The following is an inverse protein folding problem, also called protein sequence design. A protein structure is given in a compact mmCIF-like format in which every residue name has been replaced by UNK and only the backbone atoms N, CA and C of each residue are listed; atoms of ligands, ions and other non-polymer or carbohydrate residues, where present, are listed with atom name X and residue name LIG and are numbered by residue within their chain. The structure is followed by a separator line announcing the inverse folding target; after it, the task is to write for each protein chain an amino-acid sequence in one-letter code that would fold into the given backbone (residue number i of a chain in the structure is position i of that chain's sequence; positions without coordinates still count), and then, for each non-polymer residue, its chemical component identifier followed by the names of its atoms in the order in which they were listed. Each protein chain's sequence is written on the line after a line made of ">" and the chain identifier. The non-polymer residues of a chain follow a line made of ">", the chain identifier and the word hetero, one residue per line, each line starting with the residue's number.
data_IF_899878497659
#
_entry.id   IF_899878497659
#
_cell.length_a   1.000
_cell.length_b   1.000
_cell.length_c   1.000
_cell.angle_alpha   90.00
_cell.angle_beta   90.00
_cell.angle_gamma   90.00
#
_symmetry.space_group_name_H-M   'P 1'
#
loop_
_entity.id
_entity.type
_entity.pdbx_description
1 polymer ?
#
# COMPACT_ATOMS: atom_id res chain seq x y z
N UNK A 1 -36.55 18.71 34.46
CA UNK A 1 -36.32 20.05 33.49
C UNK A 1 -35.44 19.53 32.67
N UNK A 2 -36.63 19.56 31.12
CA UNK A 2 -36.50 19.58 30.01
C UNK A 2 -36.09 21.22 29.25
N UNK A 3 -34.74 21.09 28.59
CA UNK A 3 -34.85 21.55 27.88
C UNK A 3 -34.20 21.35 26.77
N UNK A 4 -35.04 22.01 25.74
CA UNK A 4 -34.20 21.54 24.17
C UNK A 4 -33.57 22.59 24.02
N UNK A 5 -32.70 22.55 22.87
CA UNK A 5 -32.38 23.41 21.95
C UNK A 5 -32.16 22.55 20.53
N UNK A 6 -32.47 23.40 19.70
CA UNK A 6 -32.52 23.00 18.25
C UNK A 6 -31.68 24.40 17.48
N UNK A 7 -30.59 24.22 16.93
CA UNK A 7 -29.56 24.43 15.84
C UNK A 7 -29.58 23.89 13.95
N UNK A 8 -30.08 24.71 13.78
CA UNK A 8 -30.25 23.81 12.09
C UNK A 8 -28.79 23.39 11.47
N UNK A 9 -28.73 22.36 10.98
CA UNK A 9 -28.25 21.71 10.19
C UNK A 9 -29.04 22.38 8.42
N UNK A 10 -28.32 23.04 8.04
CA UNK A 10 -28.34 23.58 6.19
C UNK A 10 -28.02 22.06 5.79
N UNK A 11 -28.59 21.04 4.98
CA UNK A 11 -28.18 20.04 4.10
C UNK A 11 -27.81 20.88 3.33
N UNK A 12 -26.40 20.79 2.89
CA UNK A 12 -25.70 21.01 1.26
C UNK A 12 -25.62 19.73 0.70
N UNK A 13 -26.89 19.97 -0.72
CA UNK A 13 -26.83 18.83 -1.48
C UNK A 13 -25.85 18.32 -2.33
N UNK A 14 -25.16 17.13 -1.60
CA UNK A 14 -24.16 16.10 -2.29
C UNK A 14 -24.74 16.20 -3.64
N UNK A 15 -23.91 16.27 -4.80
CA UNK A 15 -24.07 15.92 -6.38
C UNK A 15 -24.11 14.65 -6.50
N UNK A 16 -25.38 13.96 -6.71
CA UNK A 16 -25.43 12.34 -7.04
C UNK A 16 -24.78 12.00 -8.32
N UNK A 17 -23.86 11.15 -8.20
CA UNK A 17 -23.39 10.66 -9.99
C UNK A 17 -24.30 9.10 -9.86
N UNK A 18 -24.66 9.70 -11.05
CA UNK A 18 -25.05 8.63 -11.73
C UNK A 18 -24.17 7.63 -12.61
N UNK A 19 -23.81 6.38 -11.51
CA UNK A 19 -23.43 5.11 -12.07
C UNK A 19 -24.20 4.41 -12.97
N UNK A 20 -24.33 4.57 -14.30
CA UNK A 20 -24.86 3.31 -15.18
C UNK A 20 -23.84 2.40 -14.99
N UNK A 21 -24.26 1.03 -14.60
CA UNK A 21 -24.38 -0.60 -15.06
C UNK A 21 -24.07 -0.65 -16.53
N UNK A 22 -22.92 -0.74 -17.56
CA UNK A 22 -23.05 -1.03 -18.31
C UNK A 22 -22.97 -3.05 -18.67
N UNK A 23 -24.40 -3.65 -18.68
CA UNK A 23 -24.74 -4.65 -18.78
C UNK A 23 -24.13 -5.10 -20.29
N UNK A 24 -23.03 -5.76 -20.31
CA UNK A 24 -22.64 -6.18 -21.84
C UNK A 24 -23.86 -7.43 -22.11
N UNK A 25 -23.93 -6.46 -23.85
CA UNK A 25 -24.88 -7.43 -24.60
C UNK A 25 -24.09 -6.87 -25.89
N UNK A 26 -23.65 -8.15 -27.31
CA UNK A 26 -23.15 -8.13 -28.35
C UNK A 26 -23.95 -7.45 -29.17
N UNK A 27 -23.63 -6.65 -30.44
CA UNK A 27 -24.08 -6.28 -31.65
C UNK A 27 -23.73 -5.14 -31.93
N UNK A 28 -23.04 -5.69 -33.50
CA UNK A 28 -22.79 -4.69 -34.80
C UNK A 28 -22.06 -3.13 -34.24
N UNK A 29 -21.32 -3.28 -35.60
CA UNK A 29 -20.86 -2.43 -36.46
C UNK A 29 -21.60 -1.91 -37.65
N UNK A 30 -21.14 -0.64 -36.95
CA UNK A 30 -21.49 0.96 -38.44
C UNK A 30 -21.32 2.08 -37.66
N UNK A 31 -20.28 2.83 -38.07
CA UNK A 31 -20.19 4.11 -38.23
C UNK A 31 -21.35 5.28 -37.94
N UNK A 32 -21.10 6.33 -37.19
CA UNK A 32 -20.83 7.80 -36.96
C UNK A 32 -20.04 8.64 -36.92
N UNK A 33 -20.08 9.63 -37.91
CA UNK A 33 -19.26 11.08 -37.62
C UNK A 33 -18.63 11.70 -36.49
N UNK A 34 -17.65 12.10 -36.78
CA UNK A 34 -16.56 12.98 -36.34
C UNK A 34 -17.55 14.84 -36.06
N UNK A 35 -17.46 14.91 -34.74
CA UNK A 35 -17.59 16.25 -34.64
C UNK A 35 -16.70 16.59 -33.69
N UNK A 36 -15.87 17.92 -33.58
CA UNK A 36 -15.12 18.42 -32.23
C UNK A 36 -15.52 19.31 -31.16
N UNK A 37 -15.47 18.76 -30.21
CA UNK A 37 -16.00 19.17 -28.61
C UNK A 37 -14.60 19.02 -27.56
N UNK A 38 -13.86 19.98 -27.52
CA UNK A 38 -13.12 20.73 -27.00
C UNK A 38 -13.74 20.48 -25.05
N UNK A 39 -12.94 20.46 -24.35
CA UNK A 39 -12.82 20.17 -22.82
C UNK A 39 -13.07 18.99 -21.65
N UNK A 40 -12.16 19.05 -20.48
CA UNK A 40 -12.79 18.55 -19.70
C UNK A 40 -11.17 16.60 -19.46
N UNK A 41 -10.18 17.41 -19.32
CA UNK A 41 -9.64 15.87 -18.77
C UNK A 41 -9.92 15.47 -17.37
N UNK A 42 -10.74 14.46 -17.25
CA UNK A 42 -11.10 13.58 -16.67
C UNK A 42 -10.08 12.57 -16.38
N UNK A 43 -8.85 12.41 -16.09
CA UNK A 43 -7.89 11.38 -15.48
C UNK A 43 -8.82 10.59 -14.33
N UNK A 44 -9.30 9.70 -15.23
CA UNK A 44 -9.37 8.37 -14.24
C UNK A 44 -8.36 7.52 -13.67
N UNK A 45 -8.75 7.40 -11.94
CA UNK A 45 -8.01 7.65 -10.79
C UNK A 45 -7.97 6.00 -10.64
N UNK A 46 -6.65 5.02 -10.67
CA UNK A 46 -6.84 3.90 -11.08
C UNK A 46 -7.06 3.45 -9.37
N UNK A 47 -7.85 2.81 -9.32
CA UNK A 47 -8.05 1.98 -7.67
C UNK A 47 -7.84 0.44 -7.55
N UNK A 48 -6.73 0.03 -7.88
CA UNK A 48 -6.74 -1.47 -8.44
C UNK A 48 -6.02 -1.25 -7.15
N UNK A 49 -6.40 -2.41 -6.21
CA UNK A 49 -5.64 -2.59 -4.73
C UNK A 49 -5.60 -4.31 -5.75
N UNK A 50 -3.83 -4.71 -5.70
CA UNK A 50 -3.43 -6.04 -5.94
C UNK A 50 -3.17 -6.05 -7.40
N UNK A 51 -3.01 -7.42 -7.64
CA UNK A 51 -1.84 -8.21 -8.53
C UNK A 51 -2.06 -8.31 -10.16
N UNK A 52 -3.48 -7.55 -10.17
CA UNK A 52 -4.23 -7.65 -11.66
C UNK A 52 -4.87 -6.44 -12.40
N UNK A 53 -3.36 -5.68 -13.33
CA UNK A 53 -4.17 -4.51 -13.94
C UNK A 53 -4.80 -5.07 -15.36
N UNK A 54 -5.91 -4.36 -15.74
CA UNK A 54 -6.56 -5.21 -16.89
C UNK A 54 -5.82 -4.73 -18.12
N UNK A 55 -5.57 -4.77 -19.30
CA UNK A 55 -4.66 -4.83 -20.02
C UNK A 55 -5.70 -3.61 -20.90
N UNK A 56 -5.40 -2.08 -21.05
CA UNK A 56 -6.31 -0.98 -21.19
C UNK A 56 -5.18 -0.23 -22.39
N UNK A 57 -5.50 -0.71 -23.58
CA UNK A 57 -4.87 -0.07 -24.83
C UNK A 57 -5.08 0.98 -25.29
N UNK A 58 -4.08 1.31 -25.72
CA UNK A 58 -3.58 2.59 -26.82
C UNK A 58 -3.80 4.03 -25.84
N UNK A 59 -2.86 5.06 -25.48
CA UNK A 59 -2.89 6.39 -25.98
C UNK A 59 -1.19 6.93 -24.72
N UNK A 60 -1.12 7.86 -25.70
CA UNK A 60 0.62 8.11 -25.84
C UNK A 60 2.16 7.89 -24.71
N UNK A 61 1.75 6.49 -25.07
CA UNK A 61 3.63 5.76 -24.68
C UNK A 61 4.67 6.79 -23.99
N UNK A 62 5.08 7.58 -23.37
CA UNK A 62 6.35 8.22 -22.93
C UNK A 62 6.26 7.60 -21.41
N UNK A 63 5.56 8.27 -20.68
CA UNK A 63 5.75 8.07 -19.60
C UNK A 63 4.78 6.68 -18.62
N UNK A 64 4.55 6.14 -19.52
CA UNK A 64 3.17 4.68 -18.82
C UNK A 64 4.52 3.55 -18.38
N UNK A 65 5.42 3.45 -19.10
CA UNK A 65 6.64 2.86 -19.20
C UNK A 65 6.86 2.96 -17.25
N UNK A 66 7.66 4.26 -17.13
CA UNK A 66 7.82 4.21 -16.14
C UNK A 66 6.47 4.07 -14.87
N UNK A 67 5.58 4.38 -15.05
CA UNK A 67 4.89 4.00 -13.78
C UNK A 67 4.36 2.77 -13.83
N UNK A 68 4.53 1.72 -15.14
CA UNK A 68 4.08 0.65 -14.53
C UNK A 68 5.15 0.02 -13.69
N UNK A 69 6.72 0.09 -14.14
CA UNK A 69 7.44 -0.39 -13.78
C UNK A 69 7.45 0.20 -11.89
N UNK A 70 7.15 1.48 -11.99
CA UNK A 70 7.33 2.11 -10.56
C UNK A 70 6.08 1.47 -9.78
N UNK A 71 5.26 0.87 -10.07
CA UNK A 71 4.07 0.03 -9.35
C UNK A 71 4.71 -1.00 -9.42
N UNK A 72 5.28 -1.86 -10.13
CA UNK A 72 5.76 -3.38 -9.97
C UNK A 72 6.59 -3.56 -9.32
N UNK A 73 7.89 -2.37 -8.97
CA UNK A 73 8.65 -2.59 -8.11
C UNK A 73 7.96 -1.98 -6.68
N UNK A 74 7.03 -0.99 -6.39
CA UNK A 74 6.43 -0.94 -5.11
C UNK A 74 5.91 -2.08 -4.59
N UNK A 75 5.26 -2.99 -5.60
CA UNK A 75 4.41 -4.00 -5.21
C UNK A 75 5.38 -5.45 -5.24
N UNK A 76 6.86 -5.80 -5.04
CA UNK A 76 7.67 -6.67 -4.91
C UNK A 76 8.54 -5.98 -3.92
N UNK A 77 8.35 -6.11 -2.58
CA UNK A 77 8.87 -6.21 -1.02
C UNK A 77 10.44 -6.12 -1.53
N UNK A 78 11.04 -7.85 -1.90
CA UNK A 78 12.72 -7.95 -1.95
C UNK A 78 13.02 -6.63 -2.71
N UNK A 79 12.66 -6.80 -3.99
CA UNK A 79 13.43 -6.05 -4.63
C UNK A 79 12.99 -4.09 -4.66
N UNK A 80 11.78 -3.87 -3.52
CA UNK A 80 11.97 -2.71 -2.99
C UNK A 80 13.42 -2.65 -1.92
N UNK A 81 12.78 -3.62 -1.32
CA UNK A 81 13.44 -3.22 -0.22
C UNK A 81 15.23 -3.07 -0.27
N UNK A 82 15.88 -3.54 -1.53
CA UNK A 82 17.18 -3.41 -2.43
C UNK A 82 17.28 -2.38 -2.62
N UNK A 83 16.22 -1.35 -3.42
CA UNK A 83 16.25 -0.81 -4.16
C UNK A 83 16.27 0.53 -2.66
N UNK A 84 15.69 0.25 -1.75
CA UNK A 84 15.48 1.53 -0.66
C UNK A 84 16.79 1.54 -0.06
N UNK A 85 17.40 0.61 0.35
CA UNK A 85 18.87 -0.03 1.02
C UNK A 85 19.72 0.40 0.52
N UNK A 86 19.76 0.38 -1.24
CA UNK A 86 20.76 1.33 -2.14
C UNK A 86 20.65 2.75 -2.17
N UNK A 87 19.76 3.36 -1.66
CA UNK A 87 19.24 4.76 -1.75
C UNK A 87 19.80 5.20 -0.06
N UNK A 88 20.08 4.36 0.50
CA UNK A 88 20.59 5.01 2.29
C UNK A 88 19.67 4.99 3.06
N UNK A 89 18.33 3.83 2.73
CA UNK A 89 17.24 4.19 3.75
C UNK A 89 16.81 2.67 4.58
N UNK A 90 17.45 2.61 5.51
CA UNK A 90 17.45 1.52 6.57
C UNK A 90 15.87 0.68 6.61
N UNK A 91 16.22 -0.51 6.74
CA UNK A 91 15.29 -1.54 6.54
C UNK A 91 15.67 -2.65 7.70
N UNK A 92 14.68 -3.65 8.09
CA UNK A 92 14.92 -4.22 8.73
C UNK A 92 15.83 -5.64 8.28
N UNK A 93 16.57 -6.38 8.80
CA UNK A 93 17.20 -7.62 8.14
C UNK A 93 16.24 -8.60 8.01
N UNK A 94 16.65 -8.93 6.56
CA UNK A 94 15.33 -9.61 5.82
C UNK A 94 15.65 -10.91 4.96
N UNK A 95 15.48 -11.93 4.53
CA UNK A 95 15.41 -12.64 3.85
C UNK A 95 14.31 -13.44 3.01
N UNK A 96 14.45 -13.96 1.99
CA UNK A 96 13.56 -14.84 1.52
C UNK A 96 13.28 -15.89 1.18
N UNK A 97 11.89 -16.76 1.65
CA UNK A 97 11.81 -18.07 1.28
C UNK A 97 10.98 -18.49 0.71
N UNK A 98 11.40 -19.50 -0.39
CA UNK A 98 10.85 -19.87 -1.28
C UNK A 98 10.58 -21.34 -0.99
N UNK A 99 9.17 -22.21 -1.64
CA UNK A 99 8.99 -23.49 -1.74
C UNK A 99 10.06 -24.04 -1.68
N UNK A 100 10.46 -25.43 -0.59
CA UNK A 100 11.38 -25.97 -0.61
C UNK A 100 12.70 -25.44 0.56
N UNK A 101 12.86 -24.32 0.45
CA UNK A 101 14.33 -24.03 1.30
C UNK A 101 14.00 -24.30 2.87
N UNK A 102 15.40 -24.79 3.54
CA UNK A 102 15.56 -24.52 4.44
C UNK A 102 15.27 -23.34 5.37
N UNK A 103 14.19 -23.40 6.50
CA UNK A 103 14.23 -22.43 6.91
C UNK A 103 15.36 -21.74 7.81
N UNK A 104 15.87 -22.90 8.45
CA UNK A 104 16.91 -22.31 9.85
C UNK A 104 18.50 -21.50 8.70
N UNK A 105 18.43 -22.13 7.76
CA UNK A 105 19.40 -21.83 6.78
C UNK A 105 19.34 -20.07 6.17
N UNK A 106 17.98 -20.04 5.54
CA UNK A 106 17.51 -18.61 5.29
C UNK A 106 17.90 -17.64 6.37
N UNK A 107 17.55 -17.72 7.88
CA UNK A 107 17.33 -17.23 9.04
C UNK A 107 18.88 -17.12 9.28
N UNK A 108 19.80 -17.76 9.15
CA UNK A 108 21.23 -17.95 9.79
C UNK A 108 21.66 -17.14 8.64
N UNK A 109 21.40 -17.21 7.46
CA UNK A 109 22.03 -16.41 5.81
C UNK A 109 21.63 -14.57 6.28
N UNK A 110 20.89 -14.38 6.95
CA UNK A 110 20.40 -12.83 7.35
C UNK A 110 20.60 -12.84 8.51
N UNK A 111 20.91 -13.16 9.24
CA UNK A 111 21.57 -13.25 10.84
C UNK A 111 20.15 -12.90 11.82
N UNK A 112 19.52 -13.56 11.23
CA UNK A 112 17.63 -13.54 12.08
C UNK A 112 17.28 -14.61 13.06
N UNK A 113 16.73 -13.89 13.80
CA UNK A 113 16.51 -14.78 15.33
C UNK A 113 14.88 -14.62 15.51
N UNK A 114 14.55 -15.57 16.53
CA UNK A 114 12.74 -15.43 16.59
C UNK A 114 12.42 -14.32 18.06
N UNK A 115 11.54 -13.83 17.55
CA UNK A 115 10.81 -13.27 16.78
C UNK A 115 10.93 -12.86 15.00
N UNK A 116 10.37 -13.54 14.12
CA UNK A 116 10.60 -12.82 13.11
C UNK A 116 8.93 -12.43 12.71
N UNK A 117 8.98 -11.83 11.45
CA UNK A 117 7.84 -11.02 11.09
C UNK A 117 7.52 -11.82 9.22
N UNK A 118 6.77 -12.66 8.66
CA UNK A 118 6.01 -13.06 7.52
C UNK A 118 5.39 -12.65 7.00
N UNK A 119 5.78 -12.28 5.75
CA UNK A 119 4.69 -11.57 4.90
C UNK A 119 4.87 -11.98 3.00
N UNK A 120 3.99 -12.12 2.39
CA UNK A 120 4.06 -12.60 0.68
C UNK A 120 4.90 -11.46 0.37
N UNK A 121 5.83 -11.63 -0.31
CA UNK A 121 7.20 -11.08 -1.59
C UNK A 121 6.10 -9.74 -2.06
N UNK A 122 5.06 -10.18 -2.78
CA UNK A 122 3.83 -9.46 -3.38
C UNK A 122 2.58 -9.40 -2.95
N UNK A 123 1.78 -8.34 -2.98
CA UNK A 123 0.69 -7.91 -2.18
C UNK A 123 1.09 -7.13 -1.43
N UNK A 124 -0.31 -6.67 -0.78
CA UNK A 124 -0.48 -6.08 0.03
C UNK A 124 -1.88 -6.47 1.13
N UNK A 125 -2.28 -5.22 1.97
CA UNK A 125 -3.56 -5.05 3.05
C UNK A 125 -3.02 -6.38 4.46
N UNK A 126 -1.91 -6.87 4.52
CA UNK A 126 -1.27 -7.36 5.55
C UNK A 126 -2.31 -8.85 5.51
N UNK A 127 -2.31 -9.71 3.93
CA UNK A 127 -2.89 -10.96 4.19
C UNK A 127 -1.90 -11.81 4.06
N UNK A 128 -2.08 -12.96 4.53
CA UNK A 128 -0.85 -14.25 4.69
C UNK A 128 0.46 -13.80 4.91
N UNK A 129 0.02 -13.09 6.35
CA UNK A 129 1.65 -12.26 7.07
C UNK A 129 1.16 -12.43 8.51
N UNK A 130 2.46 -12.84 9.49
CA UNK A 130 2.06 -12.60 10.63
C UNK A 130 3.43 -13.04 11.49
N UNK A 131 3.45 -12.61 13.07
CA UNK A 131 4.52 -12.80 13.55
C UNK A 131 4.84 -14.62 13.63
N UNK A 132 6.03 -14.80 13.75
CA UNK A 132 6.17 -16.57 13.86
C UNK A 132 7.59 -16.36 14.71
N UNK A 133 7.29 -17.46 15.86
CA UNK A 133 7.81 -17.40 17.04
C UNK A 133 9.00 -18.60 17.28
N UNK A 134 8.95 -19.35 15.97
CA UNK A 134 8.82 -20.77 15.82
C UNK A 134 9.15 -21.14 14.02
N UNK A 135 10.29 -21.99 13.89
CA UNK A 135 10.14 -22.68 12.69
C UNK A 135 8.68 -22.93 11.85
N UNK A 136 8.08 -24.15 13.33
CA UNK A 136 6.51 -24.12 12.56
C UNK A 136 5.61 -23.27 12.27
N UNK A 137 5.60 -21.84 12.71
CA UNK A 137 4.73 -21.00 12.42
C UNK A 137 5.55 -20.25 11.11
N UNK A 138 6.70 -20.20 10.93
CA UNK A 138 7.31 -19.42 9.64
C UNK A 138 6.60 -20.60 8.65
N UNK A 139 6.60 -22.16 8.67
CA UNK A 139 5.81 -22.45 7.71
C UNK A 139 4.53 -22.59 6.99
N UNK A 140 3.70 -22.05 8.55
CA UNK A 140 1.60 -22.75 8.99
C UNK A 140 1.62 -20.90 8.42
N UNK A 141 2.29 -19.94 8.41
CA UNK A 141 1.95 -18.50 7.87
C UNK A 141 1.70 -18.50 6.54
N UNK A 142 2.77 -18.82 5.46
CA UNK A 142 2.46 -19.75 3.91
C UNK A 142 0.79 -19.94 3.93
N UNK A 143 1.02 -20.88 4.54
CA UNK A 143 0.20 -21.52 4.12
C UNK A 143 -1.64 -21.87 4.70
N UNK A 144 -1.70 -20.52 5.59
CA UNK A 144 -3.06 -19.76 5.47
C UNK A 144 -3.73 -18.44 4.70
N UNK A 145 -2.64 -19.02 3.40
CA UNK A 145 -2.71 -17.91 2.27
C UNK A 145 -3.94 -18.83 1.61
N UNK A 146 -3.83 -19.79 1.43
CA UNK A 146 -4.74 -20.86 1.39
C UNK A 146 -4.11 -20.68 -0.34
N UNK A 147 -5.38 -20.81 -1.28
CA UNK A 147 -5.51 -20.59 -2.66
C UNK A 147 -4.83 -19.20 -3.36
N UNK A 148 -4.27 -18.65 -2.63
CA UNK A 148 -3.76 -17.39 -2.95
C UNK A 148 -2.63 -17.50 -3.58
N UNK A 149 -2.09 -17.00 -5.08
CA UNK A 149 -0.96 -17.39 -5.52
C UNK A 149 0.57 -16.37 -4.66
N UNK A 150 0.87 -16.78 -3.72
CA UNK A 150 1.83 -16.33 -3.14
C UNK A 150 2.45 -17.84 -3.38
N UNK A 151 4.12 -17.33 -4.39
CA UNK A 151 4.88 -17.89 -4.36
C UNK A 151 6.41 -18.46 -3.43
N UNK A 152 6.13 -16.87 -3.16
CA UNK A 152 7.56 -16.21 -2.47
C UNK A 152 7.08 -15.24 -1.39
N UNK A 153 7.88 -15.67 -0.19
CA UNK A 153 7.61 -14.81 1.47
C UNK A 153 8.77 -14.11 1.43
N UNK A 154 8.83 -13.13 2.59
CA UNK A 154 9.88 -12.63 3.16
C UNK A 154 9.88 -12.75 4.22
N UNK A 155 11.00 -13.33 5.34
CA UNK A 155 11.04 -13.38 6.78
C UNK A 155 11.56 -12.24 6.83
N UNK A 156 11.57 -11.54 7.51
CA UNK A 156 12.21 -9.96 8.74
C UNK A 156 12.42 -10.24 10.37
N UNK A 157 13.41 -9.22 10.74
CA UNK A 157 13.32 -9.00 11.59
C UNK A 157 12.07 -8.39 12.61
N UNK A 158 11.27 -9.14 13.54
CA UNK A 158 10.73 -8.13 14.08
C UNK A 158 10.53 -7.72 15.20
N UNK A 159 10.02 -5.65 15.18
CA UNK A 159 10.36 -4.61 15.75
C UNK A 159 9.46 -4.67 16.78
N UNK A 160 9.61 -5.12 17.79
CA UNK A 160 8.94 -5.03 18.80
C UNK A 160 8.86 -3.52 19.54
N UNK A 161 7.68 -3.21 19.89
CA UNK A 161 7.02 -1.54 20.21
C UNK A 161 7.24 -0.79 18.90
N UNK A 162 7.61 -1.03 17.97
CA UNK A 162 7.61 0.29 16.54
C UNK A 162 6.16 0.60 16.35
N UNK A 163 6.54 1.82 15.61
CA UNK A 163 5.32 3.10 15.91
C UNK A 163 5.23 2.50 14.37
N UNK A 164 3.82 2.62 13.76
CA UNK A 164 3.91 2.37 12.15
C UNK A 164 3.16 3.98 12.00
N UNK A 165 4.29 4.08 11.21
CA UNK A 165 4.31 5.16 10.15
C UNK A 165 4.03 5.12 8.59
N UNK A 166 3.51 6.42 8.27
CA UNK A 166 3.35 6.66 6.97
C UNK A 166 2.73 8.30 6.61
N UNK A 167 3.91 8.11 5.11
CA UNK A 167 3.85 9.67 4.72
C UNK A 167 3.55 10.00 3.46
N UNK A 168 2.34 10.58 3.38
CA UNK A 168 1.58 11.01 1.60
C UNK A 168 2.52 11.57 0.79
N UNK A 169 3.02 11.05 -0.53
CA UNK A 169 3.45 11.89 -1.50
C UNK A 169 2.77 12.12 -2.74
N UNK A 170 2.42 13.30 -3.17
CA UNK A 170 1.67 13.92 -4.06
C UNK A 170 1.92 15.25 -5.09
N UNK A 171 2.30 14.70 -5.79
CA UNK A 171 2.75 15.85 -7.04
C UNK A 171 1.35 17.20 -7.77
N UNK A 172 2.06 18.32 -7.01
CA UNK A 172 0.78 19.27 -7.11
C UNK A 172 1.88 20.36 -8.20
N UNK A 173 1.74 20.84 -9.16
CA UNK A 173 1.43 21.83 -9.68
C UNK A 173 3.67 21.43 -10.04
N UNK A 174 3.76 19.99 -10.73
CA UNK A 174 4.55 19.72 -11.33
C UNK A 174 6.19 19.61 -9.80
N UNK A 175 5.48 19.80 -8.87
CA UNK A 175 6.32 19.40 -7.58
C UNK A 175 5.99 18.64 -6.50
N UNK A 176 6.98 17.43 -6.33
CA UNK A 176 6.93 16.49 -5.27
C UNK A 176 6.59 17.28 -3.93
N UNK A 177 5.39 16.70 -2.84
CA UNK A 177 5.26 17.56 -1.71
C UNK A 177 4.78 16.53 -0.65
N UNK A 178 5.50 16.29 0.36
CA UNK A 178 5.15 15.18 1.51
C UNK A 178 3.57 15.69 2.00
N UNK A 179 2.74 14.38 2.74
CA UNK A 179 1.76 15.46 3.39
C UNK A 179 2.08 14.82 4.77
N UNK A 180 1.57 15.79 6.07
CA UNK A 180 2.01 14.82 7.33
C UNK A 180 2.27 13.58 7.56
N UNK A 181 3.03 13.14 8.26
CA UNK A 181 2.92 11.75 8.77
C UNK A 181 1.89 11.68 9.44
N UNK A 182 1.32 10.15 9.11
CA UNK A 182 0.21 9.18 10.10
C UNK A 182 1.24 8.54 10.85
N UNK A 183 0.64 8.35 12.02
CA UNK A 183 1.17 7.38 12.66
C UNK A 183 -0.40 6.29 13.41
N UNK A 184 0.12 5.64 13.60
CA UNK A 184 -0.83 4.61 13.97
C UNK A 184 -0.64 3.66 15.18
N UNK A 185 -1.56 3.40 16.36
CA UNK A 185 -1.30 2.22 17.12
C UNK A 185 -2.63 1.36 17.04
N UNK A 186 -2.67 0.48 17.43
CA UNK A 186 -3.59 -0.80 17.43
C UNK A 186 -3.01 -1.90 18.90
N UNK A 187 -4.30 -1.94 19.06
CA UNK A 187 -4.87 -3.36 20.11
C UNK A 187 -4.25 -4.27 19.69
N UNK A 188 -3.79 -4.79 18.71
CA UNK A 188 -3.53 -6.01 18.05
C UNK A 188 -2.16 -5.92 18.44
N UNK A 189 -1.67 -7.45 17.94
CA UNK A 189 -0.15 -7.55 17.89
C UNK A 189 0.80 -7.04 16.73
N UNK A 190 0.43 -6.19 15.78
CA UNK A 190 0.82 -5.75 14.76
C UNK A 190 -0.16 -4.66 13.74
N UNK A 191 -0.04 -3.99 13.11
CA UNK A 191 -1.40 -3.79 12.48
C UNK A 191 -1.86 -4.88 11.21
N UNK A 192 -2.27 -5.36 11.19
CA UNK A 192 -2.90 -6.43 10.60
C UNK A 192 -4.44 -6.00 9.77
N UNK A 193 -4.65 -6.86 8.65
CA UNK A 193 -5.90 -6.46 8.00
C UNK A 193 -7.32 -6.20 9.06
N UNK A 194 -7.34 -6.86 9.87
CA UNK A 194 -8.85 -6.72 10.61
C UNK A 194 -8.42 -5.29 11.31
N UNK A 195 -7.48 -4.90 11.85
CA UNK A 195 -7.26 -3.32 12.10
C UNK A 195 -7.41 -2.61 11.69
N UNK A 196 -6.90 -2.49 10.47
CA UNK A 196 -7.05 -1.67 8.74
C UNK A 196 -8.80 -1.10 8.76
N UNK A 197 -9.78 -2.24 8.82
CA UNK A 197 -11.00 -2.62 8.50
C UNK A 197 -11.76 -1.82 9.79
N UNK A 198 -11.63 -3.14 11.45
CA UNK A 198 -12.50 -2.06 12.43
C UNK A 198 -11.27 -0.84 12.76
N UNK A 199 -12.20 0.76 12.93
CA UNK A 199 -11.54 1.67 13.63
C UNK A 199 -11.87 1.34 15.04
N UNK A 200 -12.33 0.12 15.81
CA UNK A 200 -12.12 0.83 17.60
C UNK A 200 -10.91 -0.17 17.50
N UNK A 201 -10.37 -1.30 16.65
CA UNK A 201 -8.45 -1.86 17.14
C UNK A 201 -7.53 -0.89 16.74
N UNK A 202 -7.67 0.81 16.57
CA UNK A 202 -6.75 1.30 15.87
C UNK A 202 -7.03 2.69 16.49
N UNK A 203 -6.04 3.50 17.07
CA UNK A 203 -5.98 5.19 16.74
C UNK A 203 -4.85 5.84 15.62
N UNK A 204 -5.49 6.53 15.10
CA UNK A 204 -4.56 6.98 14.12
C UNK A 204 -4.17 8.57 14.72
N UNK A 205 -3.02 9.38 14.29
CA UNK A 205 -2.68 10.58 14.31
C UNK A 205 -2.51 11.06 13.27
N UNK A 206 -3.05 12.22 12.57
CA UNK A 206 -2.36 13.17 11.45
C UNK A 206 -2.55 14.52 11.98
N UNK A 207 -1.91 15.23 12.00
CA UNK A 207 -0.40 14.84 12.22
C UNK A 207 -0.08 13.96 13.36
N UNK A 208 1.35 13.35 12.74
CA UNK A 208 1.62 12.51 14.11
C UNK A 208 1.95 13.02 15.40
N UNK A 209 1.53 12.31 16.46
CA UNK A 209 2.22 12.91 17.59
C UNK A 209 3.52 12.22 18.16
N UNK A 210 4.66 11.92 17.55
CA UNK A 210 5.86 11.78 17.93
C UNK A 210 6.93 12.81 17.76
N UNK A 211 7.88 12.90 18.01
CA UNK A 211 8.66 13.69 18.44
C UNK A 211 9.00 14.42 16.83
N UNK A 212 8.99 15.82 16.90
CA UNK A 212 9.51 16.91 15.91
C UNK A 212 10.22 16.32 15.03
N UNK A 213 11.34 15.89 15.65
CA UNK A 213 12.91 15.53 15.53
C UNK A 213 13.01 14.36 14.53
N UNK A 214 12.28 13.65 15.30
CA UNK A 214 11.97 11.63 14.50
C UNK A 214 11.27 12.38 13.43
N UNK A 215 10.19 12.88 13.05
CA UNK A 215 9.21 13.36 12.63
C UNK A 215 9.82 14.29 11.03
N UNK A 216 10.46 14.92 10.95
CA UNK A 216 10.81 15.95 10.19
C UNK A 216 12.32 15.19 9.24
N UNK A 217 12.41 13.60 10.10
CA UNK A 217 13.51 13.03 9.03
C UNK A 217 12.61 12.36 7.94
N UNK A 218 11.18 11.73 8.48
CA UNK A 218 10.04 11.28 7.60
C UNK A 218 9.34 12.53 6.55
N UNK A 219 9.32 13.80 6.72
CA UNK A 219 9.01 14.32 5.48
C UNK A 219 10.06 15.33 5.15
N UNK A 220 11.10 14.71 5.09
CA UNK A 220 12.51 14.99 4.26
C UNK A 220 12.36 14.70 3.37
N UNK A 221 11.78 14.34 1.87
CA UNK A 221 12.09 13.54 1.23
C UNK A 221 12.56 14.70 0.60
N UNK A 222 14.28 14.53 0.05
CA UNK A 222 15.32 15.81 -0.74
C UNK A 222 15.19 16.10 -1.99
N UNK A 223 13.79 15.33 -2.72
CA UNK A 223 13.39 15.22 -4.26
C UNK A 223 14.00 15.91 -4.97
N UNK A 224 15.21 15.71 -5.33
CA UNK A 224 16.31 15.57 -6.43
C UNK A 224 16.51 14.79 -7.07
N UNK A 225 16.03 13.79 -8.10
CA UNK A 225 16.56 13.36 -9.31
C UNK A 225 17.56 13.86 -10.38
N UNK A 226 18.85 14.43 -10.01
CA UNK A 226 19.35 15.80 -10.43
C UNK A 226 19.69 14.78 -11.93
N UNK A 227 18.47 15.06 -13.08
CA UNK A 227 18.90 14.53 -14.08
C UNK A 227 19.95 14.96 -14.94
#
# INVERSE_FOLDING_TARGET
>A
MRVLSRSLQRRAKTPTVDTRKGDGHSGDVLRTRRHPTSCGGSRYGCRAHGCHWPDQAEHPSANLRGAVLASALGMHKPTFKRLVRQAGIDTPHWTVLRPGDAVDAALASAGLTYPVFVKPASGGAGLASGIARDEQQVRDIPTAAGELPYTEFVIEEYVPGGRDCTVGLVEFDGRFRTLPVLDVTTSREFYENQAKRDASLRTEHCPSVLPKDLTAGMGNWPGTCSG
#
